data_IF_806111426147
#
_entry.id   IF_806111426147
#
_cell.length_a   1.000
_cell.length_b   1.000
_cell.length_c   1.000
_cell.angle_alpha   90.00
_cell.angle_beta   90.00
_cell.angle_gamma   90.00
#
_symmetry.space_group_name_H-M   'P 1'
#
loop_
_entity.id
_entity.type
_entity.pdbx_description
1 polymer ?
#
# COMPACT_ATOMS: atom_id res chain seq x y z
N UNK A 1 -12.34 -4.31 -12.96
CA UNK A 1 -12.97 -3.73 -13.81
C UNK A 1 -12.58 -3.72 -14.77
N UNK A 2 -13.32 -4.04 -16.04
CA UNK A 2 -13.15 -3.45 -17.62
C UNK A 2 -14.37 -2.31 -18.01
N UNK A 3 -15.35 -2.14 -17.34
CA UNK A 3 -16.04 -0.89 -18.00
C UNK A 3 -16.96 -0.88 -17.02
N UNK A 4 -17.95 -0.04 -17.11
CA UNK A 4 -19.13 0.39 -16.27
C UNK A 4 -20.55 0.68 -16.88
N UNK A 5 -21.44 -0.21 -16.41
CA UNK A 5 -22.63 -0.67 -17.39
C UNK A 5 -23.73 0.75 -17.12
N UNK A 6 -23.93 1.30 -18.21
CA UNK A 6 -24.96 2.79 -17.80
C UNK A 6 -26.36 2.45 -18.67
N UNK A 7 -27.56 2.87 -17.76
CA UNK A 7 -28.85 3.16 -18.79
C UNK A 7 -29.24 4.67 -18.55
N UNK A 8 -29.42 5.34 -19.61
CA UNK A 8 -30.39 6.79 -18.88
C UNK A 8 -29.08 7.23 -18.39
N UNK A 9 -28.02 7.67 -18.64
CA UNK A 9 -27.38 8.66 -17.46
C UNK A 9 -26.95 7.93 -15.83
N UNK A 10 -27.39 6.67 -16.03
CA UNK A 10 -27.19 6.50 -14.24
C UNK A 10 -26.68 5.04 -14.62
N UNK A 11 -25.75 4.67 -13.42
CA UNK A 11 -25.18 3.57 -13.24
C UNK A 11 -25.94 2.70 -12.93
N UNK A 12 -25.75 0.87 -13.79
CA UNK A 12 -26.83 0.06 -13.24
C UNK A 12 -25.63 -1.44 -13.25
N UNK A 13 -24.09 -1.09 -12.89
CA UNK A 13 -23.35 -2.50 -13.82
C UNK A 13 -21.96 -2.06 -13.50
N UNK A 14 -21.69 -2.96 -13.32
CA UNK A 14 -19.40 -2.96 -13.63
C UNK A 14 -19.54 -3.80 -14.51
N UNK A 15 -18.42 -4.27 -15.51
CA UNK A 15 -18.14 -5.58 -16.30
C UNK A 15 -16.26 -5.43 -15.17
N UNK A 16 -16.49 -6.85 -15.29
CA UNK A 16 -14.90 -8.01 -14.66
C UNK A 16 -14.62 -8.68 -15.69
N UNK A 17 -13.45 -9.11 -15.10
CA UNK A 17 -12.86 -10.31 -15.94
C UNK A 17 -13.44 -11.52 -15.25
N UNK A 18 -14.31 -11.37 -14.07
CA UNK A 18 -14.86 -12.32 -13.32
C UNK A 18 -16.69 -12.50 -13.59
N UNK A 19 -16.99 -11.54 -14.72
CA UNK A 19 -18.26 -11.65 -15.17
C UNK A 19 -18.72 -10.24 -14.61
N UNK A 20 -20.16 -9.77 -15.08
CA UNK A 20 -20.92 -8.86 -14.46
C UNK A 20 -21.64 -8.71 -13.12
N UNK A 21 -21.71 -7.43 -12.79
CA UNK A 21 -21.88 -7.53 -11.54
C UNK A 21 -23.11 -6.29 -11.37
N UNK A 22 -23.92 -6.46 -11.30
CA UNK A 22 -25.48 -5.36 -10.93
C UNK A 22 -25.28 -4.82 -9.99
N UNK A 23 -25.63 -3.34 -9.86
CA UNK A 23 -25.18 -1.99 -8.47
C UNK A 23 -26.04 -0.82 -8.81
N UNK A 24 -26.55 -0.21 -7.54
CA UNK A 24 -27.02 1.32 -7.60
C UNK A 24 -25.91 2.00 -8.02
N UNK A 25 -24.69 1.92 -7.07
CA UNK A 25 -23.86 2.44 -7.08
C UNK A 25 -22.09 2.28 -7.04
N UNK A 26 -21.40 2.94 -7.73
CA UNK A 26 -19.90 3.09 -7.88
C UNK A 26 -19.04 4.13 -7.42
N UNK A 27 -17.77 3.94 -6.27
CA UNK A 27 -17.04 5.09 -6.18
C UNK A 27 -16.18 4.71 -6.44
N UNK A 28 -15.48 5.47 -7.73
CA UNK A 28 -14.09 5.57 -8.38
C UNK A 28 -13.24 6.14 -7.19
N UNK A 29 -12.05 5.06 -6.63
CA UNK A 29 -11.33 4.50 -5.72
C UNK A 29 -9.95 4.61 -6.36
N UNK A 30 -9.97 4.39 -7.41
CA UNK A 30 -8.56 4.03 -8.61
C UNK A 30 -7.11 4.32 -8.37
N UNK A 31 -6.98 5.55 -7.40
CA UNK A 31 -5.81 6.39 -7.50
C UNK A 31 -5.32 6.65 -8.64
N UNK A 32 -4.65 6.01 -9.31
CA UNK A 32 -3.61 6.50 -10.12
C UNK A 32 -4.20 5.90 -11.79
N UNK A 33 -5.83 5.37 -11.52
CA UNK A 33 -6.26 5.10 -12.74
C UNK A 33 -7.64 5.72 -12.54
N UNK A 34 -8.02 6.74 -11.99
CA UNK A 34 -9.03 7.11 -11.74
C UNK A 34 -9.23 8.20 -12.76
N UNK A 35 -8.60 8.44 -13.48
CA UNK A 35 -9.20 9.02 -14.72
C UNK A 35 -9.45 7.62 -15.54
N UNK A 36 -8.86 6.80 -15.79
CA UNK A 36 -9.50 5.74 -16.83
C UNK A 36 -10.59 4.92 -16.51
N UNK A 37 -10.71 5.29 -15.02
CA UNK A 37 -12.25 4.72 -14.47
C UNK A 37 -13.41 5.66 -14.81
N UNK A 38 -12.60 6.79 -14.72
CA UNK A 38 -14.02 8.13 -15.10
C UNK A 38 -14.25 7.72 -16.49
N UNK A 39 -13.75 8.18 -17.21
CA UNK A 39 -13.93 7.66 -18.79
C UNK A 39 -14.29 6.89 -19.18
N UNK A 40 -14.18 5.47 -18.23
CA UNK A 40 -15.31 4.13 -18.57
C UNK A 40 -16.66 4.48 -18.54
N UNK A 41 -17.55 5.65 -18.04
CA UNK A 41 -18.61 6.20 -17.49
C UNK A 41 -18.77 7.61 -18.70
N UNK A 42 -17.80 7.52 -19.28
CA UNK A 42 -18.06 8.80 -20.30
C UNK A 42 -17.44 10.28 -18.99
N UNK A 43 -17.38 10.17 -18.19
CA UNK A 43 -17.02 11.39 -17.28
C UNK A 43 -14.96 11.68 -17.50
N UNK A 44 -14.90 12.94 -17.84
CA UNK A 44 -13.50 13.48 -18.33
C UNK A 44 -12.72 13.82 -16.94
N UNK A 45 -13.55 13.68 -15.88
CA UNK A 45 -12.76 14.28 -14.66
C UNK A 45 -12.43 13.00 -13.49
N UNK A 46 -11.18 12.84 -13.01
CA UNK A 46 -10.09 13.75 -12.76
C UNK A 46 -9.17 13.77 -13.96
N UNK A 47 -8.50 14.82 -14.20
CA UNK A 47 -7.22 15.09 -15.32
C UNK A 47 -6.17 14.06 -14.36
N UNK A 48 -5.27 13.77 -14.22
CA UNK A 48 -4.20 13.38 -13.56
C UNK A 48 -2.86 13.14 -14.31
N UNK A 49 -1.88 14.29 -13.47
CA UNK A 49 -0.39 14.33 -13.81
C UNK A 49 0.38 13.65 -12.72
N UNK A 50 0.50 12.38 -12.99
CA UNK A 50 1.70 11.50 -11.98
C UNK A 50 2.76 11.79 -11.66
N UNK A 51 2.96 11.99 -10.33
CA UNK A 51 4.26 12.72 -9.67
C UNK A 51 4.90 11.55 -8.91
N UNK A 52 6.30 11.01 -9.44
CA UNK A 52 7.19 10.19 -8.56
C UNK A 52 7.68 10.73 -7.46
N UNK A 53 8.15 9.85 -6.18
CA UNK A 53 9.04 10.66 -5.16
C UNK A 53 9.64 9.18 -5.02
N UNK A 54 10.88 9.04 -5.07
CA UNK A 54 12.14 8.28 -5.19
C UNK A 54 12.41 7.84 -3.55
N UNK A 55 12.41 6.84 -2.65
CA UNK A 55 13.24 7.26 -1.37
C UNK A 55 14.12 5.87 -1.22
N UNK A 56 14.90 6.01 0.10
CA UNK A 56 15.98 5.26 0.76
C UNK A 56 15.16 5.26 1.57
N UNK A 57 15.19 3.69 2.23
CA UNK A 57 15.03 3.16 3.89
C UNK A 57 16.18 2.66 4.22
N UNK A 58 16.82 3.13 4.99
CA UNK A 58 17.58 3.13 6.07
C UNK A 58 17.59 2.01 7.19
N UNK A 59 18.57 1.07 7.41
CA UNK A 59 18.52 -0.23 8.45
C UNK A 59 18.15 0.65 9.68
N UNK A 60 17.70 -0.24 10.68
CA UNK A 60 17.61 0.24 12.30
C UNK A 60 18.71 0.58 12.86
N UNK A 61 19.92 0.54 12.73
CA UNK A 61 21.36 1.27 12.81
C UNK A 61 21.28 2.40 13.07
N UNK A 62 20.79 2.88 11.81
CA UNK A 62 19.97 4.14 11.86
C UNK A 62 19.28 4.98 12.57
N UNK A 63 18.59 4.78 13.44
CA UNK A 63 17.48 5.06 14.22
C UNK A 63 17.37 6.09 15.57
N UNK A 64 18.36 6.07 15.59
CA UNK A 64 19.19 7.39 16.25
C UNK A 64 19.29 8.76 15.55
N UNK A 65 19.27 7.96 14.46
CA UNK A 65 19.52 10.03 13.52
C UNK A 65 18.60 10.62 13.78
N UNK A 66 17.33 10.79 13.68
CA UNK A 66 16.04 11.56 14.12
C UNK A 66 15.06 10.91 14.61
N UNK A 67 14.58 11.76 15.82
CA UNK A 67 13.28 11.18 16.87
C UNK A 67 12.52 11.94 16.53
N UNK A 68 12.25 13.06 15.31
CA UNK A 68 11.02 13.61 15.10
C UNK A 68 11.19 13.83 13.25
N UNK A 69 9.79 13.59 12.70
CA UNK A 69 9.67 14.23 11.15
C UNK A 69 10.45 15.62 10.73
N UNK A 70 12.43 15.74 10.27
CA UNK A 70 12.48 16.88 9.83
C UNK A 70 12.37 17.18 8.23
N UNK A 71 11.74 18.63 8.38
CA UNK A 71 11.18 18.81 7.27
C UNK A 71 11.99 20.64 7.19
N UNK A 72 13.06 20.30 5.56
CA UNK A 72 13.42 21.80 5.41
C UNK A 72 12.60 22.98 4.83
N UNK A 73 13.37 24.00 4.98
CA UNK A 73 12.30 25.10 4.84
C UNK A 73 11.86 25.07 3.82
N UNK A 74 10.16 25.31 3.55
CA UNK A 74 9.77 24.80 2.27
C UNK A 74 10.31 25.42 0.81
N UNK A 75 10.13 25.13 -0.42
CA UNK A 75 10.07 26.40 -1.41
C UNK A 75 8.74 26.27 -1.87
N UNK A 76 8.51 27.01 -3.28
CA UNK A 76 7.27 27.45 -3.75
C UNK A 76 6.97 25.98 -4.56
N UNK A 77 7.51 24.85 -4.31
CA UNK A 77 6.90 23.78 -5.33
C UNK A 77 7.05 22.23 -4.74
N UNK A 78 7.71 22.36 -3.31
CA UNK A 78 7.79 21.48 -2.72
C UNK A 78 7.97 21.70 -1.17
N UNK A 79 7.77 20.46 -0.30
CA UNK A 79 8.03 20.52 0.95
C UNK A 79 9.54 20.03 1.65
N UNK A 80 10.43 19.76 0.03
CA UNK A 80 11.45 19.31 0.23
C UNK A 80 11.52 17.75 0.47
N UNK A 81 12.99 17.48 0.44
CA UNK A 81 13.59 16.05 1.02
C UNK A 81 13.48 15.82 2.52
N UNK A 82 12.67 14.59 3.15
CA UNK A 82 12.67 14.86 4.54
C UNK A 82 13.51 13.83 5.05
N UNK A 83 13.53 13.49 6.51
CA UNK A 83 14.28 12.62 7.05
C UNK A 83 13.49 12.28 8.18
N UNK A 84 12.74 11.01 7.90
CA UNK A 84 11.58 10.78 9.03
C UNK A 84 12.24 9.12 9.78
N UNK A 85 11.97 9.11 11.13
CA UNK A 85 11.63 7.85 11.65
C UNK A 85 10.48 7.03 11.60
N UNK A 86 10.34 5.69 11.28
CA UNK A 86 9.46 4.67 10.95
C UNK A 86 8.98 4.36 12.40
N UNK A 87 7.76 3.55 12.15
CA UNK A 87 6.89 3.03 13.22
C UNK A 87 7.90 1.62 13.55
N UNK A 88 8.46 1.31 12.78
CA UNK A 88 9.46 -0.06 12.87
C UNK A 88 11.22 0.63 13.29
N UNK A 89 11.46 1.37 13.62
CA UNK A 89 12.86 2.49 13.99
C UNK A 89 13.91 2.45 13.11
N UNK A 90 13.43 2.70 11.55
CA UNK A 90 14.28 2.86 10.49
C UNK A 90 14.06 4.21 10.66
N UNK A 91 15.25 4.53 9.49
CA UNK A 91 14.48 6.18 8.89
C UNK A 91 14.29 6.18 7.55
N UNK A 92 13.85 6.92 6.91
CA UNK A 92 13.35 6.52 5.47
C UNK A 92 13.69 8.61 5.18
N UNK A 93 14.18 8.04 4.04
CA UNK A 93 14.51 9.55 3.32
C UNK A 93 14.16 9.55 1.94
N UNK A 94 13.53 11.02 1.83
CA UNK A 94 12.61 11.72 0.54
C UNK A 94 11.53 12.01 1.14
N UNK A 95 10.66 12.16 0.10
CA UNK A 95 10.83 11.43 -1.67
C UNK A 95 11.35 12.77 -2.02
N UNK A 96 12.07 12.38 -3.32
CA UNK A 96 11.93 13.62 -4.80
C UNK A 96 10.76 14.14 -4.94
N UNK A 97 10.34 14.97 -5.92
CA UNK A 97 9.10 14.93 -6.51
C UNK A 97 9.33 15.03 -7.67
N UNK A 98 9.84 14.39 -8.94
CA UNK A 98 9.58 14.33 -10.79
C UNK A 98 7.90 14.17 -10.47
N UNK A 99 8.08 15.50 -11.91
CA UNK A 99 6.37 14.84 -12.49
C UNK A 99 6.85 14.21 -13.33
N UNK A 100 5.58 13.66 -13.63
CA UNK A 100 5.68 12.78 -15.05
C UNK A 100 5.04 12.79 -16.06
N UNK A 101 5.35 12.34 -17.37
CA UNK A 101 4.03 11.80 -18.52
C UNK A 101 2.59 11.52 -17.53
N UNK A 102 1.58 11.61 -17.88
CA UNK A 102 0.52 11.46 -17.63
C UNK A 102 0.03 10.10 -17.66
N UNK A 103 0.72 9.45 -18.73
CA UNK A 103 0.85 7.71 -18.97
C UNK A 103 1.85 6.95 -18.51
N UNK A 104 1.93 7.02 -17.37
CA UNK A 104 3.36 6.19 -16.35
C UNK A 104 2.39 6.04 -15.13
N UNK A 105 1.71 5.08 -14.62
CA UNK A 105 1.52 4.81 -13.58
C UNK A 105 2.41 4.03 -12.77
N UNK A 106 3.44 2.83 -13.86
CA UNK A 106 4.12 2.26 -13.53
C UNK A 106 5.29 2.92 -13.92
N UNK A 107 5.65 3.94 -13.54
CA UNK A 107 7.02 4.68 -13.43
C UNK A 107 7.45 4.35 -12.00
N UNK A 108 7.57 3.25 -11.49
CA UNK A 108 7.96 2.79 -10.11
C UNK A 108 9.25 2.58 -9.65
N UNK A 109 10.19 2.39 -10.76
CA UNK A 109 11.72 2.45 -10.70
C UNK A 109 12.15 3.94 -10.05
N UNK A 110 13.32 3.67 -9.20
CA UNK A 110 14.39 4.63 -9.06
C UNK A 110 15.29 4.88 -9.47
N UNK A 111 15.96 5.48 -9.47
CA UNK A 111 17.31 6.19 -10.25
C UNK A 111 18.15 6.82 -9.71
N UNK A 112 19.60 6.54 -10.13
CA UNK A 112 20.58 6.88 -9.22
C UNK A 112 20.78 8.48 -9.06
N UNK A 113 20.25 9.24 -10.48
CA UNK A 113 20.14 10.85 -9.53
C UNK A 113 18.93 11.36 -8.57
N UNK A 114 17.75 10.62 -8.87
CA UNK A 114 16.86 10.69 -7.61
C UNK A 114 17.27 10.46 -6.72
N UNK A 115 17.87 9.11 -5.89
CA UNK A 115 18.84 8.41 -5.18
C UNK A 115 20.02 9.49 -4.57
N UNK A 116 20.73 9.97 -5.23
CA UNK A 116 21.31 10.74 -4.74
C UNK A 116 21.24 12.18 -4.50
N UNK A 117 20.39 12.60 -4.93
CA UNK A 117 19.48 14.30 -4.85
C UNK A 117 18.71 13.40 -3.32
N UNK A 118 17.90 12.58 -3.24
CA UNK A 118 17.29 12.21 -1.67
C UNK A 118 18.43 12.12 -0.57
N UNK A 119 19.88 11.67 -0.73
CA UNK A 119 20.93 11.54 0.20
C UNK A 119 21.48 13.05 0.09
N UNK A 120 21.26 13.75 -0.59
CA UNK A 120 22.02 15.38 -0.93
C UNK A 120 20.95 16.17 0.10
N UNK A 121 19.78 15.91 -0.28
CA UNK A 121 18.72 16.81 0.45
C UNK A 121 18.36 16.51 2.42
N UNK A 122 18.31 15.20 2.30
CA UNK A 122 18.78 14.59 3.84
C UNK A 122 20.33 14.78 4.58
N UNK A 123 20.83 14.88 4.21
CA UNK A 123 22.50 15.21 4.76
C UNK A 123 22.30 16.78 5.20
N UNK A 124 21.90 17.64 4.41
CA UNK A 124 21.00 19.26 4.80
C UNK A 124 20.87 19.12 6.28
N UNK A 125 19.40 18.72 6.28
CA UNK A 125 19.02 18.20 7.46
C UNK A 125 19.56 17.40 8.44
N UNK A 126 20.20 16.49 8.29
CA UNK A 126 21.10 15.39 9.53
C UNK A 126 22.60 15.16 8.54
N UNK A 127 23.84 15.99 9.39
CA UNK A 127 24.60 15.66 8.64
C UNK A 127 25.66 13.95 8.42
N UNK A 128 24.90 13.36 9.80
CA UNK A 128 25.78 12.31 9.74
C UNK A 128 24.55 10.92 8.55
N UNK A 129 23.93 11.50 8.05
CA UNK A 129 23.60 10.44 7.11
C UNK A 129 24.48 9.36 6.67
N UNK A 130 24.33 8.72 6.80
CA UNK A 130 25.37 7.45 5.99
C UNK A 130 24.00 6.32 5.06
N UNK A 131 24.36 6.59 3.83
CA UNK A 131 23.52 6.20 2.83
C UNK A 131 24.13 4.30 2.60
N UNK A 132 25.07 4.00 3.01
CA UNK A 132 25.66 3.13 3.08
C UNK A 132 24.88 2.31 3.88
N UNK A 133 24.13 2.58 4.83
CA UNK A 133 22.95 1.92 6.06
C UNK A 133 21.65 1.67 5.18
N UNK A 134 21.97 1.82 3.73
CA UNK A 134 20.06 1.51 2.87
C UNK A 134 20.19 -0.32 2.74
N UNK A 135 18.43 -0.05 3.21
CA UNK A 135 18.76 -1.94 2.83
C UNK A 135 17.66 -1.66 1.75
N UNK A 136 17.21 -0.70 1.58
CA UNK A 136 15.94 -0.72 0.07
C UNK A 136 15.88 0.91 -0.20
N UNK A 137 15.15 0.97 -1.53
CA UNK A 137 15.43 1.58 -2.23
C UNK A 137 13.75 1.01 -3.05
N UNK A 138 12.56 2.37 -3.36
CA UNK A 138 11.66 2.22 -4.05
C UNK A 138 11.09 3.71 -4.46
N UNK A 139 9.82 3.73 -5.48
CA UNK A 139 9.61 4.83 -5.52
C UNK A 139 7.69 4.57 -5.67
N UNK A 140 7.16 5.51 -4.69
CA UNK A 140 5.65 6.11 -5.01
C UNK A 140 5.15 7.06 -6.27
N UNK A 141 4.13 6.72 -6.98
CA UNK A 141 3.69 7.96 -7.78
C UNK A 141 2.45 7.53 -7.48
N UNK A 142 1.98 9.54 -7.57
CA UNK A 142 0.98 10.16 -6.86
C UNK A 142 0.36 10.64 -7.96
N UNK A 143 -1.47 10.54 -7.85
CA UNK A 143 -2.55 10.75 -8.76
C UNK A 143 -2.30 12.09 -8.68
N UNK A 144 -1.89 13.02 -9.07
CA UNK A 144 -1.81 14.27 -9.02
C UNK A 144 -2.97 15.04 -10.10
N UNK A 145 -4.11 15.95 -9.18
CA UNK A 145 -4.70 16.47 -10.62
C UNK A 145 -4.10 17.95 -10.53
N UNK A 146 -4.84 18.08 -11.92
CA UNK A 146 -4.75 19.32 -12.21
C UNK A 146 -4.91 20.55 -11.59
N UNK A 147 -6.21 20.37 -10.95
CA UNK A 147 -6.55 21.67 -9.87
C UNK A 147 -5.81 21.64 -8.36
N UNK A 148 -4.82 20.76 -8.37
CA UNK A 148 -4.71 20.71 -7.21
C UNK A 148 -5.53 20.12 -5.64
N UNK A 149 -6.06 19.86 -5.84
CA UNK A 149 -7.46 19.24 -5.15
C UNK A 149 -7.94 18.06 -5.42
N UNK A 150 -8.58 17.54 -4.22
CA UNK A 150 -9.13 16.48 -4.28
C UNK A 150 -10.22 16.21 -5.06
N UNK A 151 -10.69 15.42 -6.04
CA UNK A 151 -12.10 15.03 -6.52
C UNK A 151 -12.87 13.80 -6.00
N UNK A 152 -13.89 14.29 -5.38
CA UNK A 152 -14.80 14.15 -4.45
C UNK A 152 -16.26 14.13 -4.17
N UNK A 153 -16.83 13.52 -4.75
CA UNK A 153 -18.76 13.77 -4.60
C UNK A 153 -19.21 12.92 -5.60
N UNK A 154 -20.70 13.16 -6.07
CA UNK A 154 -21.32 12.66 -7.05
C UNK A 154 -20.83 13.14 -8.16
N UNK A 155 -20.94 12.70 -9.68
CA UNK A 155 -20.43 13.24 -11.27
C UNK A 155 -22.02 13.45 -11.47
N UNK A 156 -21.69 14.31 -12.83
CA UNK A 156 -22.98 13.93 -13.67
C UNK A 156 -23.69 12.96 -14.43
N UNK A 157 -23.38 11.64 -13.90
CA UNK A 157 -23.75 9.95 -14.00
C UNK A 157 -24.25 9.94 -12.74
N UNK A 158 -25.82 9.61 -12.73
CA UNK A 158 -26.55 9.17 -11.50
C UNK A 158 -25.73 7.53 -10.79
N UNK A 159 -25.70 7.74 -9.19
CA UNK A 159 -24.97 6.52 -8.95
C UNK A 159 -23.36 6.29 -9.15
N UNK A 160 -22.56 7.29 -10.02
CA UNK A 160 -21.33 7.16 -9.66
C UNK A 160 -20.56 8.32 -8.73
N UNK A 161 -19.30 8.19 -8.47
CA UNK A 161 -18.84 8.92 -7.68
C UNK A 161 -17.54 8.88 -7.76
N UNK A 162 -17.14 9.73 -7.14
CA UNK A 162 -15.33 9.90 -7.43
C UNK A 162 -14.82 10.04 -6.03
N UNK A 163 -13.56 9.27 -5.78
CA UNK A 163 -12.66 9.53 -4.78
C UNK A 163 -11.05 9.36 -4.92
N UNK A 164 -10.76 10.38 -5.82
CA UNK A 164 -9.99 10.97 -6.86
C UNK A 164 -8.84 11.90 -6.76
N UNK A 165 -7.82 12.58 -7.18
CA UNK A 165 -6.63 13.14 -6.80
C UNK A 165 -6.39 13.45 -5.89
N UNK A 166 -5.73 12.03 -4.77
CA UNK A 166 -5.46 12.18 -3.79
C UNK A 166 -3.86 12.07 -3.63
N UNK A 167 -3.78 13.31 -2.59
CA UNK A 167 -2.29 13.85 -3.23
C UNK A 167 -1.33 13.35 -1.68
N UNK A 168 -0.10 14.11 -1.16
CA UNK A 168 0.41 13.49 0.02
C UNK A 168 -0.71 13.49 1.26
N UNK A 169 -1.62 14.56 1.29
CA UNK A 169 -2.63 14.24 2.75
C UNK A 169 -3.56 12.89 2.51
N UNK A 170 -3.73 12.52 1.01
CA UNK A 170 -4.69 11.93 0.80
C UNK A 170 -4.97 10.22 1.99
N UNK A 171 -3.94 9.67 2.00
CA UNK A 171 -3.79 8.73 3.44
C UNK A 171 -4.41 8.95 5.01
N UNK A 172 -3.95 10.43 5.28
CA UNK A 172 -4.45 11.02 6.33
C UNK A 172 -6.10 11.10 6.51
N UNK A 173 -6.59 11.62 4.86
CA UNK A 173 -8.00 12.45 4.81
C UNK A 173 -8.80 11.28 4.36
N UNK A 174 -8.51 10.31 4.00
CA UNK A 174 -9.06 8.66 3.63
C UNK A 174 -10.50 8.58 4.59
N UNK A 175 -9.96 8.48 5.99
CA UNK A 175 -11.56 7.98 6.76
C UNK A 175 -12.49 9.24 6.45
N UNK A 176 -11.92 10.46 6.32
CA UNK A 176 -12.77 11.93 6.15
C UNK A 176 -13.68 12.01 4.93
N UNK A 177 -12.64 11.39 3.93
CA UNK A 177 -13.67 11.37 2.31
C UNK A 177 -14.43 10.15 2.67
N UNK A 178 -14.04 9.29 3.21
CA UNK A 178 -15.23 7.74 2.99
C UNK A 178 -16.78 8.41 3.69
N UNK A 179 -16.10 8.77 4.85
CA UNK A 179 -17.36 9.63 5.98
C UNK A 179 -18.45 10.25 5.13
N UNK A 180 -18.30 10.77 4.21
CA UNK A 180 -18.42 12.29 3.74
C UNK A 180 -19.62 11.36 2.33
N UNK A 181 -18.49 10.46 1.68
CA UNK A 181 -18.90 10.18 0.74
C UNK A 181 -20.44 8.52 0.90
N UNK A 182 -19.90 8.19 2.05
CA UNK A 182 -21.25 7.39 2.59
C UNK A 182 -22.60 8.51 3.11
N UNK A 183 -22.23 9.48 3.57
CA UNK A 183 -23.40 10.47 3.78
C UNK A 183 -23.70 10.63 2.74
N UNK A 184 -23.59 11.46 1.76
CA UNK A 184 -23.76 11.34 0.16
C UNK A 184 -24.75 10.56 -0.32
N UNK A 185 -24.16 9.22 -0.30
CA UNK A 185 -24.40 7.97 -0.85
C UNK A 185 -25.11 7.71 0.01
N UNK A 186 -25.77 7.43 1.27
CA UNK A 186 -26.77 6.93 1.88
C UNK A 186 -28.28 7.74 1.80
N UNK A 187 -27.87 9.37 1.67
CA UNK A 187 -29.00 10.11 1.51
C UNK A 187 -29.71 9.99 -0.12
N UNK A 188 -28.51 10.03 -1.21
CA UNK A 188 -29.12 9.62 -2.08
C UNK A 188 -30.11 8.45 -2.61
N UNK A 189 -29.86 7.31 -1.79
CA UNK A 189 -29.86 6.26 -1.71
C UNK A 189 -31.18 5.83 -1.01
N UNK A 190 -31.64 7.05 0.23
CA UNK A 190 -32.12 7.00 1.07
C UNK A 190 -32.08 5.65 2.03
N UNK A 191 -31.35 5.67 2.21
CA UNK A 191 -30.18 4.35 3.48
C UNK A 191 -30.17 4.85 4.83
N UNK A 192 -30.77 4.07 5.65
CA UNK A 192 -30.51 4.00 7.52
C UNK A 192 -29.30 3.92 7.76
N UNK A 193 -28.68 3.95 8.67
CA UNK A 193 -27.60 3.41 9.65
C UNK A 193 -27.65 1.98 9.62
N UNK A 194 -26.89 1.08 9.64
CA UNK A 194 -26.76 0.02 10.21
C UNK A 194 -26.51 -0.55 11.83
N UNK A 195 -26.88 -0.43 13.09
CA UNK A 195 -26.57 -0.49 13.90
C UNK A 195 -25.65 -1.67 14.27
N UNK A 196 -26.00 -2.93 13.74
CA UNK A 196 -24.93 -4.18 13.97
C UNK A 196 -23.51 -4.25 12.97
N UNK A 197 -23.46 -3.10 12.53
CA UNK A 197 -22.05 -3.02 11.59
C UNK A 197 -21.28 -2.86 12.88
N UNK A 198 -20.06 -3.82 12.70
CA UNK A 198 -18.64 -3.73 13.37
C UNK A 198 -17.42 -2.73 12.79
N UNK A 199 -17.22 -1.44 12.78
CA UNK A 199 -15.90 -1.09 12.16
C UNK A 199 -14.93 -1.30 12.68
N UNK A 200 -14.69 -1.94 13.93
CA UNK A 200 -13.18 -2.27 14.19
C UNK A 200 -12.84 -3.22 13.75
N UNK A 201 -11.79 -3.52 13.02
CA UNK A 201 -10.66 -4.28 12.73
C UNK A 201 -9.82 -4.64 13.33
N UNK A 202 -9.29 -5.72 14.16
CA UNK A 202 -8.81 -6.25 14.97
C UNK A 202 -7.23 -6.42 14.09
N UNK A 203 -6.18 -6.02 14.62
CA UNK A 203 -5.08 -6.12 13.68
C UNK A 203 -4.49 -7.97 13.66
N UNK A 204 -3.95 -8.34 13.32
CA UNK A 204 -2.55 -9.40 13.85
C UNK A 204 -1.72 -9.00 14.85
N UNK A 205 -1.82 -9.87 16.42
CA UNK A 205 -1.02 -9.94 17.03
C UNK A 205 0.60 -9.77 16.76
N UNK A 206 1.27 -8.70 16.69
CA UNK A 206 2.64 -8.21 16.24
C UNK A 206 3.67 -9.21 17.78
N UNK A 207 3.76 -10.43 17.15
CA UNK A 207 4.51 -11.35 18.32
C UNK A 207 5.79 -10.74 18.58
N UNK A 208 6.50 -10.22 18.17
CA UNK A 208 7.81 -9.06 18.58
C UNK A 208 7.87 -8.08 19.69
N UNK A 209 6.53 -7.60 19.62
CA UNK A 209 5.86 -6.36 20.80
C UNK A 209 5.23 -6.94 21.86
N UNK A 210 4.93 -8.49 22.07
CA UNK A 210 3.99 -9.09 23.61
C UNK A 210 4.72 -8.74 24.41
N UNK A 211 4.90 -8.95 25.34
CA UNK A 211 5.49 -9.44 26.64
C UNK A 211 5.78 -10.74 26.67
N UNK A 212 6.80 -11.23 27.34
CA UNK A 212 6.90 -12.81 27.34
C UNK A 212 6.17 -14.04 28.15
N UNK A 213 5.59 -13.42 28.80
CA UNK A 213 4.01 -13.68 29.33
C UNK A 213 2.93 -14.49 28.47
N UNK A 214 2.60 -13.42 27.46
CA UNK A 214 1.45 -13.59 26.43
C UNK A 214 2.38 -14.60 25.31
N UNK A 215 3.24 -14.05 24.95
CA UNK A 215 4.08 -14.62 23.86
C UNK A 215 4.44 -16.82 24.24
N UNK A 216 4.30 -16.78 25.52
CA UNK A 216 4.18 -18.28 25.90
C UNK A 216 3.00 -18.30 25.68
N UNK A 217 1.55 -17.64 26.33
CA UNK A 217 0.49 -18.35 26.77
C UNK A 217 -0.49 -18.45 25.06
N UNK A 218 0.34 -17.62 23.45
CA UNK A 218 -0.02 -17.96 22.81
C UNK A 218 0.89 -19.20 21.99
N UNK A 219 1.88 -19.38 22.54
CA UNK A 219 2.47 -20.52 22.22
C UNK A 219 1.70 -21.81 22.33
N UNK A 220 1.84 -21.64 23.39
CA UNK A 220 1.02 -22.87 24.36
C UNK A 220 -0.76 -22.92 23.68
N UNK A 221 -1.34 -22.04 23.54
CA UNK A 221 -2.40 -22.17 22.14
C UNK A 221 -1.93 -22.60 20.54
N UNK A 222 -1.12 -22.03 20.45
CA UNK A 222 -0.77 -22.10 19.04
C UNK A 222 0.70 -22.39 18.89
N UNK A 223 1.29 -23.62 18.89
CA UNK A 223 3.11 -23.65 18.99
C UNK A 223 3.46 -23.32 17.44
N UNK A 224 2.71 -22.95 16.49
CA UNK A 224 3.10 -22.25 15.36
C UNK A 224 3.84 -20.74 15.61
N UNK A 225 3.54 -20.46 16.95
CA UNK A 225 3.88 -19.06 16.83
C UNK A 225 5.38 -19.26 17.92
N UNK A 226 5.40 -20.11 18.08
CA UNK A 226 6.99 -20.36 18.33
C UNK A 226 8.24 -20.75 17.75
N UNK A 227 7.82 -20.77 16.07
CA UNK A 227 8.45 -20.76 15.04
C UNK A 227 8.80 -19.85 14.56
N UNK A 228 10.14 -18.96 14.24
CA UNK A 228 10.30 -17.86 13.86
C UNK A 228 10.59 -18.31 12.23
N UNK A 229 10.28 -17.60 11.48
CA UNK A 229 10.36 -17.40 9.98
C UNK A 229 10.78 -16.40 9.51
N UNK A 230 11.17 -15.10 9.86
CA UNK A 230 11.50 -13.71 9.41
C UNK A 230 12.41 -13.77 11.18
N UNK A 231 13.66 -13.61 10.84
CA UNK A 231 14.71 -13.25 12.05
C UNK A 231 14.92 -11.85 12.47
N UNK A 232 14.92 -10.98 10.88
CA UNK A 232 14.95 -9.83 11.08
C UNK A 232 14.30 -8.69 11.86
N UNK A 233 12.76 -9.04 11.66
CA UNK A 233 11.26 -8.44 12.32
C UNK A 233 10.85 -9.65 13.56
N UNK A 234 11.79 -10.90 13.72
CA UNK A 234 10.79 -12.28 14.52
C UNK A 234 9.72 -11.99 14.69
N UNK A 235 9.08 -12.08 13.18
CA UNK A 235 7.65 -12.76 12.41
C UNK A 235 7.85 -14.70 12.38
N UNK A 236 6.76 -14.76 13.21
CA UNK A 236 6.81 -15.86 13.34
C UNK A 236 5.64 -16.97 12.39
N UNK A 237 5.54 -17.99 12.22
CA UNK A 237 4.98 -18.99 11.31
C UNK A 237 3.54 -18.57 12.00
N UNK A 238 3.29 -18.70 13.01
CA UNK A 238 1.82 -18.15 13.24
C UNK A 238 1.17 -17.01 12.89
N UNK A 239 1.78 -16.07 12.59
CA UNK A 239 1.70 -14.52 11.94
C UNK A 239 1.10 -14.99 10.55
N UNK A 240 1.93 -15.56 9.71
CA UNK A 240 2.10 -15.60 8.60
C UNK A 240 0.63 -16.31 8.41
N UNK A 241 0.41 -17.80 9.06
CA UNK A 241 -0.83 -18.71 8.40
C UNK A 241 -2.18 -17.80 9.25
N UNK A 242 -1.80 -17.04 9.88
CA UNK A 242 -2.97 -15.78 10.36
C UNK A 242 -3.23 -14.92 9.27
N UNK A 243 -2.07 -14.26 8.67
CA UNK A 243 -2.36 -13.10 7.96
C UNK A 243 -3.02 -14.26 6.36
N UNK A 244 -2.73 -15.18 5.92
CA UNK A 244 -3.46 -16.34 4.98
C UNK A 244 -4.56 -16.41 5.27
N UNK A 245 -4.92 -16.58 6.49
CA UNK A 245 -6.16 -17.13 6.95
C UNK A 245 -7.14 -15.75 6.72
N UNK A 246 -6.79 -14.43 7.19
CA UNK A 246 -6.96 -13.24 6.47
C UNK A 246 -6.87 -12.74 5.30
N UNK A 247 -7.02 -13.39 4.58
CA UNK A 247 -7.25 -13.39 3.27
C UNK A 247 -5.62 -12.85 2.29
N UNK A 248 -4.45 -13.05 2.56
CA UNK A 248 -3.11 -12.66 1.90
C UNK A 248 -3.35 -13.89 1.15
N UNK A 249 -2.32 -13.92 -0.19
CA UNK A 249 -2.60 -14.96 -1.26
C UNK A 249 -1.37 -15.15 -1.91
N UNK A 250 -0.36 -13.73 -1.80
CA UNK A 250 0.63 -13.65 -2.44
C UNK A 250 1.97 -13.11 -1.23
N UNK A 251 3.70 -13.33 -1.94
CA UNK A 251 4.29 -13.21 -0.50
C UNK A 251 4.27 -11.72 -0.59
N UNK A 252 4.13 -10.84 -0.98
CA UNK A 252 4.01 -9.12 -0.64
C UNK A 252 2.94 -9.34 0.06
N UNK A 253 1.61 -9.43 -0.44
CA UNK A 253 0.28 -9.68 0.46
C UNK A 253 0.81 -10.61 2.24
N UNK A 254 2.04 -11.37 2.61
CA UNK A 254 2.24 -11.51 3.81
C UNK A 254 3.22 -10.43 4.11
N UNK A 255 3.97 -10.25 3.51
CA UNK A 255 4.97 -8.97 4.00
C UNK A 255 4.37 -7.65 4.57
N UNK A 256 3.40 -7.03 4.03
CA UNK A 256 2.46 -6.07 4.02
C UNK A 256 1.49 -6.43 5.65
N UNK A 257 1.09 -7.49 5.80
CA UNK A 257 0.31 -8.30 7.30
C UNK A 257 1.32 -8.18 8.34
N UNK A 258 2.36 -8.73 7.81
CA UNK A 258 3.52 -9.00 9.15
C UNK A 258 4.77 -8.42 9.06
N UNK A 259 4.80 -7.84 8.11
CA UNK A 259 6.48 -7.43 8.12
C UNK A 259 7.14 -8.16 7.48
N UNK A 260 7.19 -9.75 7.39
CA UNK A 260 7.96 -10.82 7.24
C UNK A 260 8.49 -10.14 5.75
N UNK A 261 10.04 -10.28 5.87
CA UNK A 261 10.85 -9.41 4.60
C UNK A 261 11.07 -8.19 4.38
N UNK A 262 10.45 -7.51 5.56
CA UNK A 262 11.12 -5.88 5.49
C UNK A 262 12.24 -5.58 6.32
N UNK A 263 12.69 -6.30 7.19
CA UNK A 263 13.97 -6.32 7.47
C UNK A 263 15.23 -6.27 6.33
N UNK A 264 16.45 -6.28 7.01
CA UNK A 264 17.79 -5.78 6.89
C UNK A 264 18.09 -7.08 5.54
N UNK A 265 17.93 -7.90 5.37
CA UNK A 265 17.62 -9.05 4.51
C UNK A 265 16.92 -8.92 3.08
N UNK A 266 15.84 -7.83 3.16
CA UNK A 266 15.07 -7.76 2.46
C UNK A 266 13.91 -9.17 1.52
N UNK A 267 13.95 -10.20 2.70
CA UNK A 267 13.13 -11.49 2.11
C UNK A 267 14.34 -12.19 2.12
N UNK A 268 15.63 -12.05 1.92
CA UNK A 268 16.60 -13.16 1.59
C UNK A 268 16.55 -14.30 1.89
N UNK A 269 16.08 -14.61 3.54
CA UNK A 269 16.06 -15.91 4.12
C UNK A 269 14.75 -16.46 4.51
N UNK A 270 13.49 -16.04 4.15
CA UNK A 270 12.33 -15.76 4.98
C UNK A 270 11.54 -16.32 3.61
N UNK A 271 11.55 -15.65 2.45
CA UNK A 271 10.77 -15.84 1.73
C UNK A 271 10.64 -17.01 0.95
N UNK A 272 11.58 -17.91 0.89
CA UNK A 272 11.44 -19.66 0.80
C UNK A 272 10.50 -20.18 1.50
N UNK A 273 10.40 -19.72 2.94
CA UNK A 273 9.91 -20.30 3.64
C UNK A 273 8.45 -20.01 3.62
N UNK A 274 8.04 -18.50 3.30
CA UNK A 274 6.94 -18.18 3.44
C UNK A 274 6.01 -18.85 2.03
N UNK A 275 7.13 -18.60 0.84
CA UNK A 275 6.19 -19.54 0.05
C UNK A 275 5.79 -20.62 0.38
N UNK A 276 6.68 -21.88 0.79
CA UNK A 276 6.32 -23.14 1.36
C UNK A 276 4.58 -23.25 2.29
N UNK A 277 5.24 -21.91 3.34
CA UNK A 277 4.10 -21.92 3.94
C UNK A 277 2.36 -21.16 3.32
N UNK A 278 2.83 -20.35 2.28
CA UNK A 278 1.47 -19.88 0.99
C UNK A 278 1.30 -21.35 0.85
N UNK A 279 1.73 -21.91 0.11
CA UNK A 279 1.44 -23.49 -1.09
C UNK A 279 0.85 -24.26 0.08
N UNK A 280 1.37 -24.49 1.55
CA UNK A 280 0.06 -25.61 2.29
C UNK A 280 -0.84 -25.05 2.36
N UNK A 281 -1.00 -23.85 2.74
CA UNK A 281 -2.03 -23.11 3.82
C UNK A 281 -3.12 -23.22 2.05
N UNK A 282 -3.06 -22.93 1.23
CA UNK A 282 -3.84 -22.28 0.36
C UNK A 282 -4.11 -23.99 -0.79
N UNK A 283 -3.15 -24.64 -0.52
CA UNK A 283 -3.50 -26.10 -1.49
C UNK A 283 -2.97 -26.01 -2.45
N UNK A 284 -2.02 -25.21 -3.00
CA UNK A 284 -1.28 -24.91 -4.06
C UNK A 284 -0.09 -25.30 -4.46
N UNK A 285 0.37 -25.33 -5.88
CA UNK A 285 1.70 -25.91 -6.04
C UNK A 285 2.55 -25.04 -5.36
N UNK A 286 4.19 -24.98 -4.75
CA UNK A 286 4.87 -23.98 -4.65
C UNK A 286 5.27 -22.62 -5.64
N UNK A 287 5.01 -23.38 -7.01
CA UNK A 287 5.15 -22.57 -8.41
C UNK A 287 4.03 -21.69 -8.81
N UNK A 288 2.79 -22.24 -8.18
CA UNK A 288 1.90 -21.32 -8.14
C UNK A 288 1.77 -19.96 -7.22
N UNK A 289 2.50 -19.78 -6.14
CA UNK A 289 2.50 -18.75 -5.52
C UNK A 289 3.73 -17.54 -6.02
N UNK A 290 2.84 -16.55 -6.30
CA UNK A 290 3.17 -15.41 -6.57
C UNK A 290 3.20 -14.01 -5.76
N UNK A 291 4.87 -13.11 -6.19
CA UNK A 291 4.98 -12.20 -5.33
C UNK A 291 4.02 -10.90 -5.21
N UNK A 292 3.57 -10.22 -6.50
CA UNK A 292 2.13 -9.70 -6.04
C UNK A 292 0.88 -9.74 -6.82
N UNK A 293 1.36 -11.17 -7.62
CA UNK A 293 0.04 -11.74 -7.89
C UNK A 293 0.16 -12.12 -9.42
N UNK A 294 -0.88 -12.03 -10.17
CA UNK A 294 -1.03 -12.04 -12.05
C UNK A 294 0.15 -12.20 -12.41
N UNK A 295 1.24 -12.70 -13.04
CA UNK A 295 2.44 -12.34 -14.28
C UNK A 295 3.30 -12.32 -12.98
N UNK A 296 3.20 -12.25 -11.67
CA UNK A 296 4.82 -12.09 -11.00
C UNK A 296 4.93 -13.12 -10.01
N UNK A 297 5.81 -14.23 -11.20
CA UNK A 297 6.29 -15.82 -10.23
C UNK A 297 7.66 -15.55 -9.34
N UNK A 298 7.69 -16.37 -8.48
CA UNK A 298 9.03 -16.27 -7.99
C UNK A 298 9.57 -17.45 -8.16
N UNK A 299 9.31 -18.68 -8.61
CA UNK A 299 9.78 -19.73 -9.06
C UNK A 299 9.37 -19.94 -10.52
N UNK A 300 10.09 -20.03 -11.74
CA UNK A 300 10.00 -20.74 -12.68
C UNK A 300 10.10 -21.77 -13.33
N UNK A 301 10.31 -22.31 -11.84
CA UNK A 301 10.22 -23.94 -12.71
C UNK A 301 10.94 -25.01 -11.49
N UNK A 302 10.85 -26.29 -11.77
CA UNK A 302 11.58 -27.28 -10.74
C UNK A 302 12.67 -27.44 -11.37
N UNK A 303 13.81 -27.46 -10.54
CA UNK A 303 15.31 -27.60 -11.10
C UNK A 303 15.78 -29.23 -10.66
N UNK A 304 14.93 -30.34 -11.33
CA UNK A 304 15.53 -31.66 -11.32
C UNK A 304 14.72 -32.82 -9.73
N UNK A 305 13.38 -33.85 -9.94
CA UNK A 305 13.62 -34.19 -8.88
C UNK A 305 14.67 -34.88 -7.34
#
# INVERSE_FOLDING_TARGET
MTGIVLDGGRVTGVQTSQGDYRLDAVVNAAGLYADRVARMAGVDRPVLHPRRGEYLLLDKQAGKMANSVLFPAPTNNSKGILVLPTVDGNILLGPTADDLPELTPDAIATSPTGLAAAVAGAKRLVPAVDPRLTIKTFAGVRPEPAGGEFVIGPTEISGFYQAAGMRSPGLTAAPAVAHHLVEEIAAAFALGRNEAFDPVRHGLPRFSALPPRDRAALIEKDPSYGRIVCRCNEVTEGEIVAAIRRGARTVDGIKFRTRAGFGRCQGGFCTARILSILARELGVRPEDVTARGRGDSIVVGRVRP
#
